data_IF_942004744010
#
_entry.id   IF_942004744010
#
_cell.length_a   1.000
_cell.length_b   1.000
_cell.length_c   1.000
_cell.angle_alpha   90.00
_cell.angle_beta   90.00
_cell.angle_gamma   90.00
#
_symmetry.space_group_name_H-M   'P 1'
#
loop_
_entity.id
_entity.type
_entity.pdbx_description
1 polymer ?
#
# COMPACT_ATOMS: atom_id res chain seq x y z
N UNK A 1 4.76 -3.50 -5.75
CA UNK A 1 5.34 -2.22 -5.55
C UNK A 1 4.75 -1.79 -3.89
N UNK A 2 6.20 -1.17 -3.16
CA UNK A 2 5.84 -0.57 -2.17
C UNK A 2 5.98 1.12 -2.70
N UNK A 3 5.13 1.60 -2.19
CA UNK A 3 5.30 3.25 -2.16
C UNK A 3 5.02 3.88 -0.78
N UNK A 4 6.48 4.77 -0.18
CA UNK A 4 5.99 5.07 1.30
C UNK A 4 6.76 6.97 1.16
N UNK A 5 6.05 7.48 2.19
CA UNK A 5 6.53 9.00 2.08
C UNK A 5 7.58 8.98 3.55
N UNK A 6 7.97 9.90 3.81
CA UNK A 6 8.80 10.49 4.69
C UNK A 6 8.20 10.29 6.26
N UNK A 7 8.74 9.60 6.87
CA UNK A 7 8.11 9.37 9.02
C UNK A 7 7.61 10.83 8.94
N UNK A 8 6.85 10.89 10.38
CA UNK A 8 6.58 11.97 10.96
C UNK A 8 6.03 11.50 12.37
N UNK A 9 6.32 11.91 13.18
CA UNK A 9 5.70 12.11 14.44
C UNK A 9 4.17 12.31 15.11
N UNK A 10 3.16 12.75 13.65
CA UNK A 10 1.94 13.36 13.29
C UNK A 10 1.41 12.44 12.50
N UNK A 11 0.58 10.99 12.75
CA UNK A 11 -0.07 10.32 12.18
C UNK A 11 -0.90 10.76 10.61
N UNK A 12 -1.53 11.52 10.69
CA UNK A 12 -2.95 12.32 9.83
C UNK A 12 -1.25 13.20 8.90
N UNK A 13 -0.77 13.95 8.78
CA UNK A 13 0.15 14.14 8.33
C UNK A 13 0.59 13.60 7.07
N UNK A 14 1.77 12.42 7.69
CA UNK A 14 2.28 11.64 7.39
C UNK A 14 1.43 11.04 5.95
N UNK A 15 0.08 10.33 6.55
CA UNK A 15 -0.95 9.84 5.94
C UNK A 15 -1.84 10.70 4.67
N UNK A 16 -1.97 11.89 4.79
CA UNK A 16 -2.21 12.65 4.43
C UNK A 16 -1.17 13.14 3.16
N UNK A 17 0.10 13.33 3.27
CA UNK A 17 1.12 13.61 2.25
C UNK A 17 0.85 11.86 1.33
N UNK A 18 0.83 10.52 2.30
CA UNK A 18 0.58 9.61 1.31
C UNK A 18 -0.54 9.66 0.62
N UNK A 19 -1.48 10.16 0.38
CA UNK A 19 -2.52 10.12 0.09
C UNK A 19 -2.47 11.28 -1.23
N UNK A 20 -1.94 11.90 -0.83
CA UNK A 20 -1.92 13.75 -1.82
C UNK A 20 -0.89 12.95 -2.79
N UNK A 21 0.33 12.54 -2.93
CA UNK A 21 1.31 12.07 -3.88
C UNK A 21 1.00 11.06 -4.74
N UNK A 22 -0.02 10.20 -3.53
CA UNK A 22 -1.43 9.16 -4.82
C UNK A 22 -1.82 9.75 -5.66
N UNK A 23 -2.73 11.05 -4.67
CA UNK A 23 -3.66 11.39 -5.91
C UNK A 23 -3.14 12.35 -6.64
N UNK A 24 -1.95 12.50 -6.98
CA UNK A 24 -1.01 13.40 -7.81
C UNK A 24 -0.59 12.56 -8.85
N UNK A 25 -0.24 11.18 -8.87
CA UNK A 25 0.30 10.49 -9.31
C UNK A 25 -1.11 9.76 -10.29
N UNK A 26 -1.98 8.93 -9.76
CA UNK A 26 -2.75 8.30 -10.10
C UNK A 26 -4.02 8.77 -11.39
N UNK A 27 -3.96 10.49 -10.73
CA UNK A 27 -4.91 10.95 -11.85
C UNK A 27 -4.14 12.02 -13.29
N UNK A 28 -2.85 11.22 -13.27
CA UNK A 28 -1.86 11.79 -14.55
C UNK A 28 -2.92 10.94 -15.90
N UNK A 29 -2.79 11.78 -16.80
CA UNK A 29 -3.31 11.46 -17.92
C UNK A 29 -2.21 10.28 -18.26
N UNK A 30 -0.88 10.31 -18.56
CA UNK A 30 0.28 9.44 -18.69
C UNK A 30 -0.20 7.72 -18.02
N UNK A 31 -0.27 7.76 -16.72
CA UNK A 31 -0.67 6.63 -16.09
C UNK A 31 -1.63 5.80 -16.48
N UNK A 32 -2.52 6.52 -17.08
CA UNK A 32 -4.21 6.29 -18.05
C UNK A 32 -3.45 5.64 -18.98
N UNK A 33 -2.95 6.25 -19.86
CA UNK A 33 -2.25 5.66 -21.16
C UNK A 33 -1.29 4.23 -21.01
N UNK A 34 -0.72 4.03 -19.86
CA UNK A 34 0.26 3.24 -19.64
C UNK A 34 -0.80 1.90 -19.46
N UNK A 35 -1.66 2.01 -18.65
CA UNK A 35 -2.51 0.99 -18.65
C UNK A 35 -3.03 0.44 -19.80
N UNK A 36 -3.54 1.23 -20.92
CA UNK A 36 -3.79 0.57 -22.21
C UNK A 36 -2.57 -0.18 -22.75
N UNK A 37 -1.31 0.16 -22.97
CA UNK A 37 -0.39 0.37 -23.72
C UNK A 37 0.43 -1.34 -23.20
N UNK A 38 0.58 -1.46 -21.86
CA UNK A 38 1.03 -2.69 -21.39
C UNK A 38 0.77 -3.69 -21.22
N UNK A 39 -0.55 -3.85 -20.85
CA UNK A 39 -1.81 -4.93 -20.32
C UNK A 39 -1.84 -4.84 -18.91
N UNK A 40 -1.81 -3.49 -18.15
CA UNK A 40 -1.93 -3.20 -16.81
C UNK A 40 -3.62 -3.68 -16.80
N UNK A 41 -4.30 -4.41 -16.35
CA UNK A 41 -5.90 -4.51 -16.22
C UNK A 41 -6.38 -3.80 -14.76
N UNK A 42 -5.75 -4.39 -13.83
CA UNK A 42 -6.29 -3.24 -12.71
C UNK A 42 -5.02 -3.15 -11.63
N UNK A 43 -5.35 -2.55 -10.96
CA UNK A 43 -4.53 -2.68 -9.17
C UNK A 43 -5.48 -2.64 -7.63
N UNK A 44 -4.74 -3.37 -6.88
CA UNK A 44 -5.21 -2.97 -5.57
C UNK A 44 -4.34 -2.36 -4.99
N UNK A 45 -4.32 -1.61 -4.10
CA UNK A 45 -4.02 -0.63 -3.53
C UNK A 45 -4.08 -1.47 -1.42
N UNK A 46 -3.32 -1.56 -0.90
CA UNK A 46 -3.34 -1.76 0.38
C UNK A 46 -2.55 -0.81 1.62
N UNK A 47 -3.38 0.10 2.15
CA UNK A 47 -2.48 1.30 3.50
C UNK A 47 -2.13 0.65 4.28
N UNK A 48 -0.47 0.12 4.87
CA UNK A 48 -0.21 -0.15 5.86
C UNK A 48 0.28 1.02 6.83
N UNK A 49 0.20 0.65 7.91
CA UNK A 49 0.62 1.89 8.86
C UNK A 49 1.82 1.36 10.32
N UNK A 50 3.03 1.45 10.55
CA UNK A 50 3.93 1.15 11.43
C UNK A 50 4.23 2.49 11.99
N UNK A 51 4.66 2.22 13.77
CA UNK A 51 5.21 2.85 14.24
C UNK A 51 6.53 2.61 14.75
N UNK A 52 7.42 3.30 14.69
CA UNK A 52 8.82 3.23 15.21
C UNK A 52 9.01 3.45 16.69
N UNK A 53 9.12 2.66 17.99
CA UNK A 53 9.31 3.26 18.99
C UNK A 53 10.89 3.83 19.13
N UNK A 54 11.61 4.02 18.38
CA UNK A 54 12.95 4.97 18.73
C UNK A 54 13.02 5.94 18.23
N UNK A 55 11.96 6.11 16.93
CA UNK A 55 12.20 7.55 16.95
C UNK A 55 10.85 8.41 17.23
N UNK A 56 10.10 7.49 17.41
CA UNK A 56 8.53 8.24 17.84
C UNK A 56 7.72 8.86 16.40
N UNK A 57 7.71 7.92 15.39
CA UNK A 57 7.44 8.41 14.20
C UNK A 57 6.75 7.45 13.63
N UNK A 58 5.26 7.66 12.71
CA UNK A 58 4.75 6.98 11.93
C UNK A 58 5.32 6.94 10.71
N UNK A 59 5.04 5.69 10.00
CA UNK A 59 5.65 5.39 8.83
C UNK A 59 4.47 4.82 7.74
N UNK A 60 3.26 5.33 7.25
CA UNK A 60 2.36 4.90 6.59
C UNK A 60 2.84 4.55 4.83
N UNK A 61 2.79 3.77 4.73
CA UNK A 61 3.22 3.04 3.28
C UNK A 61 1.90 2.49 2.21
N UNK A 62 2.03 2.54 0.90
CA UNK A 62 0.98 1.73 0.42
C UNK A 62 1.80 0.64 -0.51
N UNK A 63 1.20 -0.59 -0.31
CA UNK A 63 0.98 -2.10 -1.56
C UNK A 63 0.23 -1.62 -2.32
N UNK A 64 1.02 -1.73 -3.44
CA UNK A 64 0.16 -1.72 -4.57
C UNK A 64 0.47 -3.33 -5.50
N UNK A 65 -0.75 -3.83 -5.64
CA UNK A 65 -0.89 -5.17 -6.46
C UNK A 65 -1.06 -4.79 -8.24
N UNK A 66 -0.07 -4.56 -9.03
CA UNK A 66 -0.42 -4.86 -10.24
C UNK A 66 -0.93 -6.14 -11.40
N UNK A 67 -1.95 -6.22 -12.19
CA UNK A 67 -2.21 -7.09 -12.48
C UNK A 67 -2.57 -7.19 -14.01
N UNK A 68 -1.69 -8.12 -14.05
CA UNK A 68 -1.45 -7.54 -16.41
C UNK A 68 -1.76 -8.93 -16.56
N UNK A 69 -2.56 -8.90 -17.96
CA UNK A 69 -2.52 -10.01 -19.25
C UNK A 69 -1.79 -9.99 -19.39
N UNK A 70 -0.32 -9.10 -19.02
CA UNK A 70 0.55 -9.69 -20.53
C UNK A 70 1.99 -10.32 -19.73
N UNK A 71 3.17 -10.36 -20.19
CA UNK A 71 4.24 -10.97 -19.52
C UNK A 71 5.24 -9.87 -18.72
N UNK A 72 6.06 -10.62 -18.01
CA UNK A 72 6.66 -10.09 -17.22
C UNK A 72 7.95 -8.69 -17.66
N UNK A 73 7.88 -8.54 -19.23
CA UNK A 73 8.62 -7.33 -19.56
C UNK A 73 7.68 -6.07 -19.11
N UNK A 74 5.86 -6.46 -19.35
CA UNK A 74 5.50 -4.96 -19.36
C UNK A 74 5.43 -4.89 -17.91
N UNK A 75 5.31 -5.62 -17.23
CA UNK A 75 4.45 -5.33 -15.69
C UNK A 75 6.27 -4.88 -15.03
N UNK A 76 7.40 -5.32 -15.67
CA UNK A 76 8.88 -4.88 -15.01
C UNK A 76 8.68 -2.99 -15.44
N UNK A 77 8.13 -2.67 -16.62
CA UNK A 77 8.57 -1.38 -17.26
C UNK A 77 7.81 -0.80 -16.58
N UNK A 78 6.25 -1.23 -16.72
CA UNK A 78 5.47 -0.61 -15.60
C UNK A 78 5.92 0.26 -14.18
N UNK A 79 5.95 -1.27 -13.29
CA UNK A 79 6.69 -0.73 -12.13
C UNK A 79 7.65 -0.45 -11.97
N UNK A 80 9.00 -0.45 -12.90
CA UNK A 80 9.99 0.97 -12.69
C UNK A 80 9.78 2.46 -13.05
N UNK A 81 8.49 2.52 -13.91
CA UNK A 81 8.49 3.70 -14.50
C UNK A 81 7.11 4.32 -12.94
N UNK A 82 6.37 3.97 -12.26
CA UNK A 82 5.38 3.84 -11.10
C UNK A 82 6.46 4.48 -10.02
N UNK A 83 7.46 3.70 -9.92
CA UNK A 83 8.51 4.39 -9.13
C UNK A 83 8.90 5.59 -9.11
N UNK A 84 9.61 5.79 -10.38
CA UNK A 84 9.82 6.86 -10.72
C UNK A 84 8.89 8.27 -10.77
N UNK A 85 7.59 7.50 -10.83
CA UNK A 85 6.75 8.61 -11.43
C UNK A 85 5.80 9.19 -9.83
N UNK A 86 6.40 8.16 -9.10
CA UNK A 86 6.35 8.18 -7.85
C UNK A 86 7.03 9.55 -7.13
N UNK A 87 8.11 9.47 -7.44
CA UNK A 87 8.85 10.45 -6.92
C UNK A 87 8.76 11.91 -7.57
N UNK A 88 8.09 12.10 -8.71
CA UNK A 88 8.08 13.45 -9.28
C UNK A 88 6.80 13.70 -8.96
N UNK A 89 5.57 12.93 -8.85
CA UNK A 89 4.31 13.75 -7.81
C UNK A 89 4.76 14.06 -6.69
N UNK A 90 5.53 13.25 -5.62
CA UNK A 90 6.21 13.73 -4.28
C UNK A 90 6.76 15.05 -4.61
N UNK A 91 7.93 15.07 -5.58
CA UNK A 91 8.25 16.23 -5.79
C UNK A 91 8.01 17.60 -6.05
N UNK A 92 6.56 17.71 -7.02
CA UNK A 92 5.78 18.34 -7.23
C UNK A 92 4.46 19.08 -6.25
N UNK A 93 4.90 18.72 -5.18
CA UNK A 93 3.85 18.92 -3.83
C UNK A 93 4.90 18.83 -3.08
N UNK A 94 5.85 18.82 -2.57
CA UNK A 94 7.47 19.31 -1.84
C UNK A 94 7.78 18.37 -0.84
N UNK A 95 6.72 16.70 -1.19
CA UNK A 95 6.98 15.87 0.10
C UNK A 95 8.54 15.45 -0.69
N UNK A 96 9.24 15.54 0.02
CA UNK A 96 10.94 14.64 -0.42
C UNK A 96 11.16 12.89 0.15
N UNK A 97 10.49 12.15 -0.81
CA UNK A 97 10.59 10.87 -1.27
C UNK A 97 12.22 10.46 -1.23
N UNK A 98 12.37 9.40 -0.85
CA UNK A 98 13.85 8.34 -0.42
C UNK A 98 13.49 7.23 -1.85
N UNK A 99 14.66 7.04 -2.79
CA UNK A 99 14.62 5.93 -3.67
C UNK A 99 14.81 4.75 -2.95
N UNK A 100 15.52 4.68 -2.31
CA UNK A 100 15.60 3.36 -1.41
C UNK A 100 14.42 2.69 -1.01
N UNK A 101 13.40 3.42 -0.43
CA UNK A 101 12.38 3.35 0.28
C UNK A 101 11.50 2.83 -0.44
N UNK A 102 11.53 2.88 -1.74
CA UNK A 102 10.48 2.48 -3.04
C UNK A 102 11.04 1.37 -3.56
N UNK A 103 10.39 0.32 -3.77
CA UNK A 103 10.79 -1.10 -4.37
C UNK A 103 9.43 -2.30 -5.15
N UNK A 104 9.85 -2.78 -6.23
CA UNK A 104 8.66 -3.61 -6.57
C UNK A 104 9.82 -5.06 -6.88
N UNK A 105 8.67 -5.88 -6.86
CA UNK A 105 8.51 -7.59 -7.22
C UNK A 105 7.84 -8.05 -7.96
N UNK A 106 8.63 -8.92 -8.80
CA UNK A 106 7.48 -9.38 -9.92
C UNK A 106 7.28 -10.25 -8.58
N UNK A 107 5.97 -11.19 -8.49
CA UNK A 107 5.51 -12.22 -7.97
C UNK A 107 5.31 -13.27 -8.97
N UNK A 108 6.14 -14.47 -8.68
CA UNK A 108 5.44 -15.53 -9.69
C UNK A 108 4.43 -16.19 -9.74
N UNK A 109 3.72 -16.81 -10.36
CA UNK A 109 2.47 -17.04 -10.80
C UNK A 109 2.22 -18.57 -9.85
N UNK A 110 3.17 -19.22 -9.05
CA UNK A 110 2.60 -20.03 -8.10
C UNK A 110 2.68 -19.33 -6.73
N UNK A 111 3.64 -18.30 -6.67
CA UNK A 111 3.01 -17.66 -5.39
C UNK A 111 1.80 -16.39 -5.00
N UNK A 112 1.15 -16.27 -6.13
CA UNK A 112 0.33 -15.44 -6.16
C UNK A 112 -0.85 -15.86 -5.31
N UNK A 113 -1.18 -16.94 -4.82
CA UNK A 113 -2.09 -17.22 -3.92
C UNK A 113 -1.52 -16.78 -1.85
N UNK A 114 -0.16 -16.62 -2.58
CA UNK A 114 0.52 -16.68 -1.11
C UNK A 114 0.66 -14.48 -0.27
N UNK A 115 1.01 -14.17 -2.40
CA UNK A 115 0.60 -12.53 -2.25
C UNK A 115 -0.20 -12.34 -2.00
N UNK A 116 -1.64 -12.79 -2.52
CA UNK A 116 -2.70 -12.48 -2.20
C UNK A 116 -3.52 -12.66 -0.63
N UNK A 117 -2.82 -13.41 0.12
CA UNK A 117 -3.04 -13.50 1.68
C UNK A 117 -2.12 -12.45 2.14
N UNK A 118 -1.10 -12.42 1.89
CA UNK A 118 -0.25 -11.24 2.16
C UNK A 118 -1.04 -9.69 1.80
N UNK A 119 -2.27 -9.32 1.55
CA UNK A 119 -3.17 -8.23 1.20
C UNK A 119 -4.09 -8.58 2.32
N UNK A 120 -4.79 -9.56 2.44
CA UNK A 120 -5.92 -10.58 3.41
C UNK A 120 -5.07 -10.42 4.81
N UNK A 121 -3.93 -10.67 5.09
CA UNK A 121 -2.99 -10.46 6.06
C UNK A 121 -2.73 -9.42 6.72
N UNK A 122 -3.28 -8.66 6.30
CA UNK A 122 -3.24 -6.91 6.62
C UNK A 122 -3.97 -6.68 8.42
N UNK A 123 -4.75 -7.96 8.46
CA UNK A 123 -4.91 -8.14 9.53
C UNK A 123 -3.66 -8.25 11.12
N UNK A 124 -3.64 -8.26 11.91
CA UNK A 124 -2.61 -7.89 12.81
C UNK A 124 -1.13 -8.97 13.24
N UNK A 125 -0.85 -9.37 11.66
CA UNK A 125 0.31 -10.38 12.12
C UNK A 125 1.12 -10.23 10.71
N UNK A 126 1.63 -9.78 10.43
CA UNK A 126 3.06 -9.80 10.11
C UNK A 126 4.14 -10.68 11.02
N UNK A 127 4.88 -11.53 10.44
CA UNK A 127 5.79 -12.40 10.63
C UNK A 127 6.94 -12.46 11.12
N UNK A 128 7.22 -11.14 10.41
CA UNK A 128 8.95 -10.10 10.52
C UNK A 128 8.87 -8.51 10.23
N UNK A 129 9.16 -8.00 11.71
CA UNK A 129 9.26 -6.78 11.96
C UNK A 129 10.25 -6.66 12.42
N UNK A 130 11.13 -5.46 12.03
CA UNK A 130 12.80 -4.63 12.63
C UNK A 130 12.06 -4.54 13.81
N UNK A 131 12.86 -5.08 14.81
CA UNK A 131 13.04 -4.56 16.05
C UNK A 131 13.08 -3.45 16.52
N UNK A 132 12.23 -2.93 16.87
CA UNK A 132 11.22 -0.95 17.57
C UNK A 132 10.75 -0.92 16.78
N UNK A 133 9.70 -1.78 15.76
CA UNK A 133 8.75 -1.33 15.09
C UNK A 133 7.48 -1.91 15.53
N UNK A 134 6.62 -1.20 15.16
CA UNK A 134 5.23 -1.97 16.10
C UNK A 134 4.12 -1.79 14.73
N UNK A 135 3.51 -2.90 14.91
CA UNK A 135 2.40 -3.03 14.26
C UNK A 135 1.11 -2.11 14.36
N UNK A 136 -0.14 -1.89 13.79
CA UNK A 136 -1.29 -0.92 14.79
C UNK A 136 -1.92 -2.18 15.86
N UNK A 137 -1.50 -3.59 15.11
CA UNK A 137 -2.31 -4.52 15.86
C UNK A 137 -1.62 -4.97 17.38
N UNK A 138 -0.53 -4.36 17.40
CA UNK A 138 0.66 -4.53 18.58
C UNK A 138 0.36 -3.27 19.19
N UNK A 139 0.27 -2.24 18.72
CA UNK A 139 0.00 -1.07 19.70
C UNK A 139 -1.28 -1.13 20.35
N UNK A 140 -2.46 -1.62 19.48
CA UNK A 140 -3.96 -1.94 20.53
C UNK A 140 -3.33 -3.21 21.17
N UNK A 141 -3.15 -4.24 21.07
CA UNK A 141 -2.87 -5.60 22.61
C UNK A 141 -2.10 -4.48 23.46
N UNK A 142 -1.28 -3.74 23.22
CA UNK A 142 -0.29 -3.12 24.27
C UNK A 142 -1.55 -2.02 25.16
N UNK A 143 -1.90 -1.88 23.91
CA UNK A 143 -3.21 -0.65 25.12
C UNK A 143 -4.33 -1.00 25.60
N UNK A 144 -4.73 -2.44 25.20
CA UNK A 144 -5.68 -3.46 25.72
C UNK A 144 -5.41 -3.95 27.66
N UNK A 145 -3.70 -4.13 27.36
CA UNK A 145 -3.38 -4.27 28.65
C UNK A 145 -2.91 -3.28 29.64
N UNK A 146 -3.18 -2.27 29.54
CA UNK A 146 -3.13 -0.81 30.29
C UNK A 146 -2.22 0.23 30.19
N UNK A 147 -1.09 0.03 28.57
CA UNK A 147 -0.26 0.79 28.59
C UNK A 147 -1.17 1.68 28.33
N UNK A 148 -0.61 3.42 29.03
CA UNK A 148 -0.85 4.58 28.65
C UNK A 148 -0.48 4.98 27.51
N UNK A 149 0.82 4.94 27.07
CA UNK A 149 1.48 5.72 26.03
C UNK A 149 0.78 4.79 24.57
N UNK A 150 0.72 3.59 24.55
CA UNK A 150 0.29 2.80 23.34
C UNK A 150 -1.52 2.91 23.22
N UNK A 151 -2.27 3.38 24.21
CA UNK A 151 -3.38 4.15 24.47
C UNK A 151 -3.81 5.43 23.51
N UNK A 152 -2.58 5.91 23.81
CA UNK A 152 -2.64 7.65 23.03
C UNK A 152 -2.30 6.99 21.41
N UNK A 153 -1.29 6.37 21.19
CA UNK A 153 -0.82 6.02 20.04
C UNK A 153 -1.70 5.19 18.80
N UNK A 154 -2.91 4.38 19.68
CA UNK A 154 -3.55 3.70 19.37
C UNK A 154 -4.98 5.06 18.99
N UNK A 155 -5.32 5.18 19.97
CA UNK A 155 -6.31 6.78 20.20
C UNK A 155 -5.92 7.97 18.70
N UNK A 156 -4.38 7.91 18.74
CA UNK A 156 -4.25 9.34 17.13
C UNK A 156 -4.66 8.24 16.19
N UNK A 157 -3.83 6.98 16.03
CA UNK A 157 -4.56 5.44 14.65
C UNK A 157 -6.20 5.90 14.43
N UNK A 158 -6.38 5.87 15.35
CA UNK A 158 -8.45 5.56 15.31
C UNK A 158 -8.60 6.95 14.55
N UNK A 159 -8.19 8.37 15.16
CA UNK A 159 -8.94 9.05 14.45
C UNK A 159 -8.37 9.38 12.83
N UNK A 160 -6.95 9.21 13.08
CA UNK A 160 -6.14 9.26 11.67
C UNK A 160 -6.97 8.19 10.85
N UNK A 161 -7.25 7.16 11.28
CA UNK A 161 -7.97 6.31 10.17
C UNK A 161 -8.87 6.39 9.55
N UNK A 162 -10.00 7.32 10.80
CA UNK A 162 -10.68 7.73 10.47
C UNK A 162 -12.00 8.18 9.14
N UNK A 163 -12.88 7.27 8.32
CA UNK A 163 -13.11 7.48 7.14
C UNK A 163 -12.27 7.29 5.93
N UNK A 164 -10.79 6.66 6.05
CA UNK A 164 -10.10 6.22 5.29
C UNK A 164 -10.44 4.57 5.19
N UNK A 165 -10.14 4.11 3.64
CA UNK A 165 -9.99 2.37 3.42
C UNK A 165 -8.67 2.34 2.96
N UNK A 166 -8.57 1.01 4.34
CA UNK A 166 -6.99 0.37 3.81
C UNK A 166 -7.04 -0.19 2.82
N UNK A 167 -7.96 -0.87 1.84
CA UNK A 167 -7.50 -1.57 0.73
C UNK A 167 -8.89 -1.03 -0.28
N UNK A 168 -8.18 -0.55 -1.61
CA UNK A 168 -8.86 -0.50 -2.46
C UNK A 168 -8.61 -0.90 -3.90
N UNK A 169 -9.35 -1.28 -4.82
CA UNK A 169 -9.54 -1.95 -6.27
C UNK A 169 -9.36 0.00 -7.03
N UNK A 170 -9.00 -0.56 -7.95
CA UNK A 170 -8.90 0.37 -9.03
C UNK A 170 -10.43 0.15 -10.22
N UNK A 171 -11.00 1.02 -10.12
CA UNK A 171 -12.11 1.03 -11.13
C UNK A 171 -12.98 0.03 -11.94
N UNK A 172 -13.50 -0.63 -11.51
CA UNK A 172 -14.17 -1.99 -12.43
C UNK A 172 -13.69 -3.27 -11.47
N UNK A 173 -12.35 -2.81 -10.86
CA UNK A 173 -11.92 -4.17 -10.62
C UNK A 173 -12.71 -5.21 -9.30
N UNK A 174 -13.83 -4.66 -8.74
CA UNK A 174 -15.03 -5.69 -8.05
C UNK A 174 -15.89 -6.43 -9.43
N UNK A 175 -16.03 -5.93 -10.27
CA UNK A 175 -16.93 -6.37 -11.07
C UNK A 175 -15.89 -7.61 -11.94
N UNK A 176 -14.60 -7.25 -11.96
CA UNK A 176 -13.64 -7.97 -13.07
C UNK A 176 -13.69 -9.14 -11.97
N UNK A 177 -13.27 -8.66 -11.06
CA UNK A 177 -13.25 -10.25 -9.67
C UNK A 177 -14.10 -10.86 -9.70
N UNK A 178 -15.37 -10.38 -9.44
CA UNK A 178 -16.86 -11.51 -9.71
C UNK A 178 -16.67 -12.48 -10.93
N UNK A 179 -16.53 -11.72 -11.85
CA UNK A 179 -16.66 -12.37 -13.00
C UNK A 179 -15.42 -14.13 -13.52
N UNK A 180 -14.53 -13.39 -12.98
CA UNK A 180 -13.36 -14.46 -12.94
C UNK A 180 -13.65 -15.54 -11.84
N UNK A 181 -14.38 -14.96 -10.50
CA UNK A 181 -14.63 -16.33 -9.70
C UNK A 181 -15.66 -16.63 -10.05
N UNK A 182 -16.45 -16.70 -10.85
CA UNK A 182 -17.88 -17.33 -11.60
C UNK A 182 -17.46 -18.14 -12.48
N UNK A 183 -16.37 -17.77 -13.27
CA UNK A 183 -15.55 -18.64 -14.14
C UNK A 183 -14.89 -19.72 -13.71
N UNK A 184 -14.54 -19.32 -12.95
CA UNK A 184 -13.86 -20.88 -12.06
C UNK A 184 -14.23 -21.77 -11.36
N UNK A 185 -15.85 -21.27 -10.91
CA UNK A 185 -17.32 -21.84 -10.07
C UNK A 185 -17.84 -23.14 -11.14
N UNK A 186 -17.44 -22.32 -12.65
CA UNK A 186 -18.16 -23.02 -13.58
C UNK A 186 -17.59 -24.28 -14.31
N UNK A 187 -16.26 -23.96 -13.80
CA UNK A 187 -15.10 -24.89 -14.43
C UNK A 187 -14.97 -26.10 -13.53
N UNK A 188 -15.37 -25.61 -11.87
CA UNK A 188 -14.78 -26.61 -10.68
C UNK A 188 -15.79 -27.81 -10.74
#
# INVERSE_FOLDING_TARGET
VTLSVPTDSDLDTAWRNLELVWSKLSKSSSFSRQKKSHGLLHNVRAAEVTYNESTGQWHPHLHIFLLFSTDDQDATHVSEDLLRRWKIAAEAIGVPVSSSSQHWKLVPYEDRYDTAGYLVKQGPWPTSIKAGTLLVGDILRQAATGSLEHKKLWTEYERAAFGRTAVRGSQGFDTWADSIASELVLAA
#
